data_IF_240058688217
#
_entry.id   IF_240058688217
#
_cell.length_a   1.000
_cell.length_b   1.000
_cell.length_c   1.000
_cell.angle_alpha   90.00
_cell.angle_beta   90.00
_cell.angle_gamma   90.00
#
_symmetry.space_group_name_H-M   'P 1'
#
loop_
_entity.id
_entity.type
_entity.pdbx_description
1 polymer ?
#
# COMPACT_ATOMS: atom_id res chain seq x y z
N UNK A 1 -11.88 -3.14 -5.64
CA UNK A 1 -11.48 -1.93 -6.62
C UNK A 1 -10.36 -1.99 -6.84
N UNK A 2 -10.26 -1.68 -8.30
CA UNK A 2 -8.44 -2.18 -9.23
C UNK A 2 -7.97 -0.51 -9.06
N UNK A 3 -6.85 -0.53 -8.98
CA UNK A 3 -5.84 0.40 -8.76
C UNK A 3 -5.61 1.31 -10.16
N UNK A 4 -5.95 2.27 -10.86
CA UNK A 4 -5.99 2.76 -11.46
C UNK A 4 -5.12 3.93 -11.74
N UNK A 5 -3.89 4.23 -12.65
CA UNK A 5 -2.86 5.50 -12.35
C UNK A 5 -2.66 5.87 -13.50
N UNK A 6 -3.83 5.66 -14.60
CA UNK A 6 -4.06 6.80 -15.50
C UNK A 6 -4.10 7.95 -15.10
N UNK A 7 -5.02 8.71 -14.55
CA UNK A 7 -5.21 9.75 -13.96
C UNK A 7 -4.07 10.76 -13.26
N UNK A 8 -2.93 9.74 -12.52
CA UNK A 8 -2.16 10.31 -11.86
C UNK A 8 -1.04 11.25 -12.76
N UNK A 9 -1.37 11.32 -13.53
CA UNK A 9 -0.19 12.45 -14.89
C UNK A 9 -0.73 13.49 -14.53
N UNK A 10 -2.14 13.93 -14.50
CA UNK A 10 -2.69 15.19 -14.81
C UNK A 10 -3.24 15.73 -13.42
N UNK A 11 -2.84 15.19 -12.29
CA UNK A 11 -2.91 16.26 -11.31
C UNK A 11 -1.88 17.02 -10.83
N UNK A 12 -1.84 18.21 -10.79
CA UNK A 12 -1.16 19.37 -10.55
C UNK A 12 -0.43 19.30 -9.02
N UNK A 13 0.45 20.12 -8.65
CA UNK A 13 1.23 19.91 -7.66
C UNK A 13 0.53 21.00 -6.40
N UNK A 14 -0.75 22.11 -6.92
CA UNK A 14 -1.92 22.17 -6.00
C UNK A 14 -2.61 21.13 -5.57
N UNK A 15 -3.18 20.36 -6.44
CA UNK A 15 -3.88 19.27 -6.17
C UNK A 15 -3.23 17.66 -5.09
N UNK A 16 -1.93 17.79 -5.36
CA UNK A 16 -1.06 16.83 -4.37
C UNK A 16 -1.50 17.45 -3.28
N UNK A 17 -0.96 18.86 -2.76
CA UNK A 17 -0.89 19.75 -1.80
C UNK A 17 -2.53 19.69 -1.02
N UNK A 18 -3.70 19.42 -1.58
CA UNK A 18 -5.03 19.73 -1.04
C UNK A 18 -4.97 18.11 -1.01
N UNK A 19 -4.07 17.04 -1.86
CA UNK A 19 -4.56 15.42 -1.15
C UNK A 19 -3.98 15.56 0.00
N UNK A 20 -2.52 15.76 -0.18
CA UNK A 20 -1.65 15.81 1.05
C UNK A 20 -2.50 15.88 2.76
N UNK A 21 -2.85 17.42 2.32
CA UNK A 21 -3.61 18.28 3.58
C UNK A 21 -4.91 17.33 3.96
N UNK A 22 -5.88 16.55 2.98
CA UNK A 22 -6.57 15.90 3.54
C UNK A 22 -5.98 14.42 4.10
N UNK A 23 -5.35 13.69 3.87
CA UNK A 23 -4.57 12.70 4.55
C UNK A 23 -4.18 13.38 6.14
N UNK A 24 -3.49 14.41 6.15
CA UNK A 24 -2.90 14.92 7.21
C UNK A 24 -3.83 15.71 8.25
N UNK A 25 -5.39 16.09 7.82
CA UNK A 25 -6.77 16.21 8.45
C UNK A 25 -7.17 14.81 9.07
N UNK A 26 -7.09 13.68 8.02
CA UNK A 26 -7.75 12.82 8.38
C UNK A 26 -7.27 11.70 9.16
N UNK A 27 -5.97 12.28 10.40
CA UNK A 27 -5.73 11.52 11.34
C UNK A 27 -6.51 11.58 12.75
N UNK A 28 -7.16 12.85 12.56
CA UNK A 28 -7.83 13.49 13.38
C UNK A 28 -8.94 13.28 13.01
N UNK A 29 -9.56 13.84 12.39
CA UNK A 29 -11.22 14.00 12.12
C UNK A 29 -11.36 13.01 10.69
N UNK A 30 -12.64 12.03 10.48
CA UNK A 30 -12.74 11.34 10.29
C UNK A 30 -13.50 11.66 8.94
N UNK A 31 -14.03 13.03 9.00
CA UNK A 31 -14.06 13.98 8.01
C UNK A 31 -13.23 15.30 8.18
N UNK A 32 -12.46 15.62 6.85
CA UNK A 32 -11.47 16.78 7.62
C UNK A 32 -12.41 17.83 6.68
N UNK A 33 -12.77 19.15 7.30
CA UNK A 33 -13.66 20.26 6.74
C UNK A 33 -12.84 20.96 5.80
N UNK A 34 -13.71 21.93 4.54
CA UNK A 34 -13.18 22.29 3.98
C UNK A 34 -11.72 23.55 4.14
N UNK A 35 -12.67 24.31 4.84
CA UNK A 35 -11.59 25.58 6.04
C UNK A 35 -10.12 24.80 6.19
N UNK A 36 -10.26 23.79 7.15
CA UNK A 36 -9.36 22.92 7.95
C UNK A 36 -8.55 22.44 6.80
N UNK A 37 -9.01 21.88 5.11
CA UNK A 37 -7.86 21.30 4.65
C UNK A 37 -7.42 22.90 3.66
N UNK A 38 -7.98 23.73 3.58
CA UNK A 38 -7.47 24.91 3.22
C UNK A 38 -6.09 25.55 4.13
N UNK A 39 -6.46 25.47 5.44
CA UNK A 39 -5.15 26.38 6.52
C UNK A 39 -4.45 25.16 6.12
N UNK A 40 -4.37 23.45 5.90
CA UNK A 40 -3.07 22.54 6.67
C UNK A 40 -2.37 22.47 4.46
N UNK A 41 -3.28 22.95 4.05
CA UNK A 41 -2.81 22.79 2.44
C UNK A 41 -1.84 24.19 2.29
N UNK A 42 -1.87 25.04 3.03
CA UNK A 42 -1.28 26.28 2.99
C UNK A 42 -0.96 27.01 1.44
N UNK A 43 -1.97 26.94 0.70
CA UNK A 43 -3.17 27.84 -0.30
C UNK A 43 -2.98 28.95 -0.82
N UNK A 44 -2.57 29.87 -1.08
CA UNK A 44 -3.02 31.17 -1.39
C UNK A 44 -4.80 32.20 -1.35
N UNK A 45 -5.34 31.21 -1.84
CA UNK A 45 -6.55 31.12 -2.21
C UNK A 45 -7.90 29.83 -1.62
N UNK A 46 -8.78 30.66 -0.66
CA UNK A 46 -9.54 29.13 -0.93
C UNK A 46 -10.26 28.99 -2.59
N UNK A 47 -10.46 29.83 -3.15
CA UNK A 47 -10.71 29.27 -4.77
C UNK A 47 -10.08 27.92 -5.38
N UNK A 48 -9.08 28.48 -4.77
CA UNK A 48 -7.48 27.33 -5.46
C UNK A 48 -8.39 25.99 -4.65
N UNK A 49 -8.31 26.01 -3.72
CA UNK A 49 -8.66 24.75 -2.40
C UNK A 49 -9.88 24.50 -3.22
N UNK A 50 -10.76 25.03 -3.64
CA UNK A 50 -11.73 24.46 -3.94
C UNK A 50 -12.35 23.46 -5.32
N UNK A 51 -11.40 24.25 -6.10
CA UNK A 51 -11.32 23.70 -7.50
C UNK A 51 -10.32 22.12 -7.62
N UNK A 52 -9.15 22.37 -6.77
CA UNK A 52 -8.44 21.29 -6.84
C UNK A 52 -9.54 19.91 -5.64
N UNK A 53 -10.28 20.62 -4.78
CA UNK A 53 -11.16 19.17 -4.12
C UNK A 53 -12.04 18.90 -4.68
N UNK A 54 -12.56 19.51 -6.08
CA UNK A 54 -13.71 19.47 -7.35
C UNK A 54 -12.52 18.35 -7.86
N UNK A 55 -11.51 19.00 -8.32
CA UNK A 55 -11.07 17.67 -9.44
C UNK A 55 -10.56 16.23 -9.08
N UNK A 56 -10.26 16.04 -7.60
CA UNK A 56 -9.87 15.32 -6.81
C UNK A 56 -11.34 14.45 -6.29
N UNK A 57 -12.25 15.29 -6.18
CA UNK A 57 -13.38 14.35 -6.13
C UNK A 57 -13.97 13.91 -7.45
N UNK A 58 -13.76 14.36 -8.59
CA UNK A 58 -14.32 13.83 -9.63
C UNK A 58 -13.13 12.34 -9.93
N UNK A 59 -12.25 12.29 -9.78
CA UNK A 59 -10.92 11.00 -10.13
C UNK A 59 -11.65 10.06 -8.48
N UNK A 60 -12.60 10.23 -7.80
CA UNK A 60 -12.58 9.54 -6.49
C UNK A 60 -11.38 9.45 -5.97
N UNK A 61 -11.29 10.43 -5.36
CA UNK A 61 -9.65 10.71 -4.37
C UNK A 61 -10.01 11.49 -3.18
N UNK A 62 -10.57 11.65 -3.03
CA UNK A 62 -11.46 12.01 -2.23
C UNK A 62 -12.93 11.93 -1.85
N UNK A 63 -13.95 11.82 -1.00
CA UNK A 63 -15.08 12.04 -0.90
C UNK A 63 -16.02 12.76 0.06
N UNK A 64 -17.42 13.05 -0.55
CA UNK A 64 -18.11 14.16 0.23
C UNK A 64 -18.62 13.54 0.71
N UNK A 65 -19.42 13.01 1.98
CA UNK A 65 -20.63 11.81 2.48
C UNK A 65 -21.88 12.93 2.95
N UNK A 66 -22.98 12.85 2.04
CA UNK A 66 -24.26 13.28 1.63
C UNK A 66 -24.83 13.30 3.06
N UNK A 67 -24.48 12.60 4.11
CA UNK A 67 -25.60 12.15 5.18
C UNK A 67 -25.08 12.51 6.43
N UNK A 68 -23.63 13.18 6.05
CA UNK A 68 -22.80 13.75 7.43
C UNK A 68 -23.51 14.84 8.52
N UNK A 69 -23.52 14.87 9.70
CA UNK A 69 -23.45 15.69 10.63
C UNK A 69 -22.85 17.39 10.11
N UNK A 70 -22.15 17.54 9.89
CA UNK A 70 -20.86 18.24 9.03
C UNK A 70 -20.40 18.10 8.00
N UNK A 71 -20.15 19.23 7.29
CA UNK A 71 -19.27 19.04 5.59
C UNK A 71 -18.26 18.88 5.89
N UNK A 72 -17.75 17.78 4.98
CA UNK A 72 -16.28 17.72 4.82
C UNK A 72 -15.80 16.73 3.75
N UNK A 73 -14.70 16.78 3.46
CA UNK A 73 -13.97 15.37 2.65
C UNK A 73 -13.12 14.32 3.62
N UNK A 74 -13.62 12.70 3.09
CA UNK A 74 -12.80 12.05 3.51
C UNK A 74 -11.60 11.63 2.40
N UNK A 75 -10.41 10.90 2.85
CA UNK A 75 -9.60 10.53 1.81
C UNK A 75 -10.44 9.02 1.46
N UNK A 76 -10.00 8.11 0.32
CA UNK A 76 -10.41 7.28 -0.56
C UNK A 76 -9.14 6.27 -0.44
N UNK A 77 -9.57 5.12 -0.63
CA UNK A 77 -8.57 3.77 -0.90
C UNK A 77 -7.82 4.48 -1.89
N UNK A 78 -8.18 4.84 -3.29
CA UNK A 78 -7.49 5.43 -4.53
C UNK A 78 -6.91 6.69 -4.31
N UNK A 79 -7.33 7.87 -3.21
CA UNK A 79 -6.29 8.56 -3.00
C UNK A 79 -5.19 8.63 -1.63
N UNK A 80 -5.05 7.52 -1.33
CA UNK A 80 -4.17 6.74 -0.40
C UNK A 80 -3.41 6.10 -1.21
N UNK A 81 -3.76 5.26 -2.27
CA UNK A 81 -2.65 4.75 -3.23
C UNK A 81 -1.57 5.82 -4.06
N UNK A 82 -2.41 7.20 -4.73
CA UNK A 82 -1.75 7.76 -5.27
C UNK A 82 -1.04 8.55 -4.42
N UNK A 83 -1.55 9.09 -2.97
CA UNK A 83 0.12 9.66 -2.12
C UNK A 83 1.20 8.64 -1.86
N UNK A 84 0.93 7.47 -1.90
CA UNK A 84 1.75 6.35 -1.86
C UNK A 84 2.96 6.38 -2.87
N UNK A 85 2.00 6.14 -4.26
CA UNK A 85 3.03 6.26 -5.56
C UNK A 85 3.13 7.51 -5.65
N UNK A 86 2.84 8.85 -5.70
CA UNK A 86 3.87 9.82 -5.46
C UNK A 86 5.06 10.64 -4.64
N UNK A 87 4.68 9.21 -3.50
CA UNK A 87 5.93 9.78 -2.45
C UNK A 87 7.62 8.67 -3.28
N UNK A 88 6.90 7.56 -3.59
CA UNK A 88 7.80 6.29 -4.25
C UNK A 88 8.38 7.15 -5.39
N UNK A 89 7.74 8.11 -6.48
CA UNK A 89 7.66 8.95 -7.14
C UNK A 89 8.76 9.51 -7.57
N UNK A 90 8.71 10.55 -6.49
CA UNK A 90 9.47 11.20 -5.54
C UNK A 90 11.02 11.38 -5.13
N UNK A 91 11.21 9.95 -5.13
CA UNK A 91 12.18 8.92 -4.30
C UNK A 91 13.03 8.20 -5.36
N UNK A 92 12.38 8.64 -6.69
CA UNK A 92 13.14 7.52 -7.88
C UNK A 92 12.85 6.08 -7.48
N UNK A 93 11.97 5.57 -6.54
CA UNK A 93 11.62 4.23 -6.65
C UNK A 93 11.13 3.31 -7.35
N UNK A 94 9.77 4.28 -7.89
CA UNK A 94 8.68 4.10 -8.59
C UNK A 94 9.10 4.77 -10.18
N UNK A 95 9.25 4.28 -11.56
CA UNK A 95 8.47 5.50 -12.30
C UNK A 95 7.46 5.04 -13.12
N UNK A 96 7.25 3.90 -13.21
CA UNK A 96 5.81 3.37 -13.98
C UNK A 96 5.10 1.97 -13.20
N UNK A 97 3.86 1.77 -13.60
CA UNK A 97 3.05 1.28 -12.80
C UNK A 97 2.62 -0.05 -14.09
N UNK A 98 2.95 -1.36 -13.97
CA UNK A 98 2.83 -1.92 -15.05
C UNK A 98 1.77 -2.72 -14.28
N UNK A 99 1.31 -4.30 -14.87
CA UNK A 99 -0.07 -5.56 -15.07
C UNK A 99 0.13 -5.58 -13.61
N UNK A 100 -1.31 -5.88 -13.73
CA UNK A 100 -1.36 -6.50 -11.57
C UNK A 100 -0.73 -8.13 -12.20
N UNK A 101 0.16 -8.91 -10.78
CA UNK A 101 0.44 -10.26 -11.28
C UNK A 101 -0.59 -10.70 -10.19
N UNK A 102 -1.51 -10.40 -9.33
CA UNK A 102 -2.23 -11.27 -8.17
C UNK A 102 -2.93 -10.14 -7.66
N UNK A 103 -4.06 -10.36 -7.38
CA UNK A 103 -5.16 -9.33 -6.39
C UNK A 103 -5.63 -10.82 -5.58
N UNK A 104 -4.90 -10.56 -3.71
CA UNK A 104 -5.57 -11.22 -3.31
C UNK A 104 -6.54 -10.93 -1.93
N UNK A 105 -6.60 -11.72 -1.04
CA UNK A 105 -7.58 -11.68 -0.19
C UNK A 105 -7.52 -9.72 0.75
N UNK A 106 -6.04 -10.18 1.17
CA UNK A 106 -5.36 -8.80 1.77
C UNK A 106 -4.30 -7.59 0.92
N UNK A 107 -4.23 -8.50 0.15
CA UNK A 107 -2.84 -7.40 -1.15
C UNK A 107 -3.07 -7.34 -2.08
N UNK A 108 -2.72 -6.71 -2.99
CA UNK A 108 -2.70 -6.50 -4.50
C UNK A 108 -1.46 -6.85 -4.50
N UNK A 109 -1.06 -7.33 -5.90
CA UNK A 109 0.57 -7.45 -6.28
C UNK A 109 0.59 -6.72 -7.64
N UNK A 110 1.11 -5.59 -8.40
CA UNK A 110 1.44 -5.19 -9.32
C UNK A 110 3.01 -5.25 -10.04
N UNK A 111 3.34 -5.35 -10.86
CA UNK A 111 4.79 -4.95 -11.22
C UNK A 111 5.01 -3.82 -11.21
N UNK A 112 5.98 -3.40 -11.11
CA UNK A 112 6.80 -1.87 -11.57
C UNK A 112 7.94 -1.53 -11.97
N UNK A 113 8.29 -0.66 -12.63
CA UNK A 113 10.00 -0.49 -12.90
C UNK A 113 9.94 1.10 -12.42
N UNK A 114 11.29 1.06 -12.10
CA UNK A 114 12.18 1.82 -11.81
C UNK A 114 13.02 2.50 -12.79
N UNK A 115 13.57 3.75 -12.15
CA UNK A 115 13.71 5.03 -13.47
C UNK A 115 14.98 4.06 -14.50
N UNK A 116 15.54 3.61 -13.80
CA UNK A 116 16.90 2.45 -14.23
C UNK A 116 16.25 1.35 -15.52
N UNK A 117 14.78 0.79 -15.35
CA UNK A 117 13.84 -0.34 -16.32
C UNK A 117 14.26 -1.28 -15.26
N UNK A 118 14.65 -0.92 -14.35
CA UNK A 118 14.58 -2.32 -13.57
C UNK A 118 13.36 -2.72 -12.91
N UNK A 119 12.75 -3.96 -13.15
CA UNK A 119 11.18 -4.13 -12.74
C UNK A 119 11.57 -5.33 -11.66
N UNK A 120 10.85 -4.42 -10.76
CA UNK A 120 10.27 -5.06 -9.35
C UNK A 120 8.80 -5.35 -9.03
N UNK A 121 8.80 -5.20 -7.46
CA UNK A 121 7.07 -5.65 -7.16
C UNK A 121 6.72 -5.35 -6.13
N UNK A 122 5.75 -3.81 -6.35
CA UNK A 122 4.33 -3.69 -5.73
C UNK A 122 3.59 -4.51 -4.66
N UNK A 123 3.94 -4.54 -3.49
CA UNK A 123 2.61 -4.94 -2.85
C UNK A 123 2.16 -3.64 -2.33
N UNK A 124 0.86 -4.11 -2.11
CA UNK A 124 -0.20 -3.10 -1.64
C UNK A 124 -1.32 -3.66 -0.91
N UNK A 125 -0.89 -3.39 0.51
CA UNK A 125 -2.07 -3.77 1.64
C UNK A 125 -3.46 -3.30 1.07
N UNK A 126 -4.20 -4.12 1.48
CA UNK A 126 -6.22 -4.05 1.81
C UNK A 126 -6.86 -4.79 2.49
N UNK A 127 -6.40 -4.06 4.16
CA UNK A 127 -7.18 -4.37 5.20
C UNK A 127 -8.62 -4.43 4.68
N UNK A 128 -9.70 -5.20 5.39
CA UNK A 128 -11.22 -4.68 5.00
C UNK A 128 -11.80 -4.64 3.96
N UNK A 129 -11.02 -5.56 2.47
CA UNK A 129 -11.70 -5.84 1.56
C UNK A 129 -12.85 -6.78 1.81
N UNK A 130 -13.06 -7.76 2.20
CA UNK A 130 -13.57 -8.83 3.00
C UNK A 130 -13.94 -8.95 4.27
N UNK A 131 -15.21 -8.69 4.39
CA UNK A 131 -15.67 -8.63 5.95
C UNK A 131 -14.93 -9.44 6.91
N UNK A 132 -14.02 -9.15 7.57
CA UNK A 132 -12.65 -10.24 8.43
C UNK A 132 -13.89 -9.37 9.76
N UNK A 133 -14.94 -10.63 9.78
CA UNK A 133 -15.88 -10.24 11.19
C UNK A 133 -14.87 -10.45 12.07
N UNK A 134 -13.73 -11.25 12.21
CA UNK A 134 -12.76 -11.91 13.00
C UNK A 134 -11.47 -11.33 13.45
N UNK A 135 -10.98 -10.21 12.78
CA UNK A 135 -9.79 -9.10 12.85
C UNK A 135 -10.07 -8.06 13.81
N UNK A 136 -11.26 -8.00 14.41
CA UNK A 136 -11.76 -7.11 15.48
C UNK A 136 -11.26 -8.16 16.78
N UNK A 137 -11.16 -9.20 16.87
CA UNK A 137 -11.09 -9.84 17.95
C UNK A 137 -9.76 -10.40 18.07
N UNK A 138 -8.80 -10.72 17.48
CA UNK A 138 -7.23 -11.39 17.43
C UNK A 138 -6.70 -10.04 17.47
N UNK A 139 -6.72 -8.74 17.67
CA UNK A 139 -5.31 -8.38 17.23
C UNK A 139 -5.42 -7.24 18.46
N UNK A 140 -4.38 -7.42 19.33
CA UNK A 140 -4.36 -6.84 20.74
C UNK A 140 -4.31 -4.84 20.31
N UNK A 141 -4.00 -4.36 19.17
CA UNK A 141 -3.61 -3.02 18.50
C UNK A 141 -4.97 -2.30 18.79
N UNK A 142 -6.50 -2.99 18.63
CA UNK A 142 -7.82 -2.54 18.57
C UNK A 142 -8.59 -1.86 19.48
N UNK A 143 -8.13 -2.29 21.10
CA UNK A 143 -8.92 -1.89 22.03
C UNK A 143 -9.91 -0.74 22.48
N UNK A 144 -9.14 0.03 21.82
CA UNK A 144 -9.52 1.33 22.27
C UNK A 144 -10.15 2.55 21.41
N UNK A 145 -10.23 2.19 19.72
CA UNK A 145 -10.26 2.97 18.70
C UNK A 145 -11.81 2.64 17.85
N UNK A 146 -12.87 3.51 17.93
CA UNK A 146 -14.20 3.11 17.82
C UNK A 146 -14.68 3.84 15.76
N UNK A 147 -13.29 3.63 15.36
CA UNK A 147 -13.30 3.39 14.11
C UNK A 147 -12.28 2.69 13.42
N UNK A 148 -12.50 1.26 12.79
CA UNK A 148 -11.39 0.60 12.33
C UNK A 148 -10.71 1.57 11.50
N UNK A 149 -9.84 2.32 11.33
CA UNK A 149 -9.22 3.12 9.99
C UNK A 149 -8.31 2.02 9.61
N UNK A 150 -8.89 1.25 8.57
CA UNK A 150 -8.39 -0.06 7.91
C UNK A 150 -7.22 0.66 7.11
N UNK A 151 -7.30 1.65 6.31
CA UNK A 151 -6.11 2.72 5.43
C UNK A 151 -4.43 2.72 6.88
N UNK A 152 -5.09 2.84 8.23
CA UNK A 152 -4.17 2.82 9.33
C UNK A 152 -3.60 1.45 9.64
N UNK A 153 -4.66 1.06 9.78
CA UNK A 153 -3.94 -0.80 9.57
C UNK A 153 -3.28 -1.22 8.59
N UNK A 154 -3.59 -0.95 7.75
CA UNK A 154 -3.12 -1.09 6.28
C UNK A 154 -1.53 -0.48 6.31
N UNK A 155 -1.44 0.39 6.46
CA UNK A 155 -0.26 1.19 7.17
C UNK A 155 0.38 0.46 7.92
N UNK A 156 0.20 -0.28 8.71
CA UNK A 156 0.76 -0.68 10.28
C UNK A 156 1.43 -2.34 9.05
N UNK A 157 0.56 -2.47 8.58
CA UNK A 157 0.79 -3.80 8.21
C UNK A 157 1.99 -4.27 7.24
N UNK A 158 2.16 -3.04 6.09
CA UNK A 158 3.12 -2.68 5.34
C UNK A 158 4.38 -2.60 5.87
N UNK A 159 4.25 -1.41 6.77
CA UNK A 159 5.58 -0.84 7.84
C UNK A 159 6.28 -2.19 8.45
N UNK A 160 5.26 -3.34 9.30
CA UNK A 160 5.85 -4.63 10.04
C UNK A 160 6.64 -5.13 8.76
N UNK A 161 5.86 -5.43 7.80
CA UNK A 161 6.53 -5.95 6.71
C UNK A 161 7.67 -6.11 5.86
N UNK A 162 7.76 -5.14 5.79
CA UNK A 162 8.83 -4.33 5.60
C UNK A 162 10.02 -4.44 6.35
N UNK A 163 9.40 -3.89 7.72
CA UNK A 163 10.89 -4.22 8.71
C UNK A 163 11.28 -5.73 8.59
N UNK A 164 10.43 -6.74 8.88
CA UNK A 164 10.96 -7.90 9.18
C UNK A 164 11.57 -8.91 7.64
N UNK A 165 10.80 -8.58 6.48
CA UNK A 165 11.90 -8.61 5.46
C UNK A 165 13.27 -7.90 5.13
N UNK A 166 13.30 -6.98 5.55
CA UNK A 166 14.81 -6.04 5.96
C UNK A 166 15.72 -6.75 6.63
N UNK A 167 15.05 -7.32 7.84
CA UNK A 167 15.67 -8.04 8.91
C UNK A 167 16.37 -9.25 8.38
N UNK A 168 15.44 -9.69 7.62
CA UNK A 168 15.64 -11.36 7.06
C UNK A 168 16.50 -10.83 6.01
N UNK A 169 16.34 -10.40 5.26
CA UNK A 169 17.41 -9.98 3.87
C UNK A 169 18.78 -10.02 4.65
N UNK A 170 18.93 -8.75 5.44
CA UNK A 170 20.23 -8.41 5.74
C UNK A 170 20.76 -9.66 6.58
N UNK A 171 19.76 -10.85 7.11
CA UNK A 171 20.87 -11.86 8.16
C UNK A 171 20.63 -13.04 6.99
N UNK A 172 20.65 -12.67 5.17
CA UNK A 172 21.00 -13.57 4.50
C UNK A 172 20.16 -14.99 4.48
N UNK A 173 18.58 -14.54 4.24
CA UNK A 173 17.47 -15.41 4.54
C UNK A 173 17.22 -15.29 3.15
N UNK A 174 16.72 -16.32 2.01
CA UNK A 174 16.07 -15.77 0.53
C UNK A 174 15.01 -15.76 1.04
N UNK A 175 14.80 -14.30 1.16
CA UNK A 175 13.56 -13.50 0.91
C UNK A 175 13.76 -12.72 -0.07
N UNK A 176 12.65 -12.14 -1.11
CA UNK A 176 12.87 -10.85 -1.72
C UNK A 176 13.81 -9.64 -1.46
N UNK A 177 14.44 -9.13 -1.80
CA UNK A 177 15.23 -8.13 -1.66
C UNK A 177 14.27 -6.62 -1.34
N UNK A 178 14.06 -6.13 -0.24
CA UNK A 178 12.83 -4.53 0.07
C UNK A 178 13.89 -3.31 -0.39
N UNK A 179 13.03 -3.07 -1.15
CA UNK A 179 13.58 -1.08 -1.80
C UNK A 179 13.43 -0.18 -1.19
N UNK A 180 11.54 -0.18 -0.72
CA UNK A 180 11.29 0.67 -0.13
C UNK A 180 9.71 0.73 0.36
N UNK A 181 9.39 1.43 1.56
CA UNK A 181 7.93 1.42 1.81
C UNK A 181 7.00 2.65 1.88
N UNK A 182 6.15 3.09 1.43
CA UNK A 182 5.03 4.54 2.02
C UNK A 182 3.97 4.02 2.20
N UNK A 183 3.01 4.26 2.88
CA UNK A 183 2.04 3.76 3.54
C UNK A 183 1.75 2.75 4.14
N UNK A 184 0.63 1.85 2.64
CA UNK A 184 0.29 0.45 2.36
C UNK A 184 1.14 0.01 1.75
N UNK A 185 2.08 0.22 0.56
CA UNK A 185 2.80 -0.32 -0.16
C UNK A 185 4.06 -0.50 0.30
N UNK A 186 4.73 -1.67 -0.17
CA UNK A 186 6.13 -2.58 -0.31
C UNK A 186 6.36 -2.31 -1.53
N UNK A 187 7.70 -2.29 -1.64
CA UNK A 187 8.65 -2.50 -3.07
C UNK A 187 9.48 -3.22 -2.67
N UNK A 188 9.53 -4.73 -3.58
CA UNK A 188 10.19 -5.30 -3.41
C UNK A 188 10.91 -6.33 -4.49
N UNK A 189 11.84 -6.97 -4.73
CA UNK A 189 12.98 -7.71 -5.37
C UNK A 189 11.66 -8.50 -6.46
N UNK A 190 11.95 -8.55 -7.61
CA UNK A 190 11.20 -9.46 -8.48
C UNK A 190 11.87 -11.12 -8.93
N UNK A 191 11.33 -11.71 -7.95
CA UNK A 191 11.52 -13.14 -7.76
C UNK A 191 10.76 -13.93 -9.31
N UNK A 192 11.58 -14.06 -10.24
CA UNK A 192 11.15 -15.00 -11.21
C UNK A 192 10.87 -16.75 -10.85
N UNK A 193 10.17 -16.55 -9.97
CA UNK A 193 9.43 -18.05 -9.60
C UNK A 193 8.32 -18.36 -9.65
N UNK A 194 7.87 -19.90 -9.72
CA UNK A 194 6.39 -20.20 -9.43
C UNK A 194 6.08 -20.79 -8.20
N UNK A 195 4.47 -20.67 -7.44
CA UNK A 195 4.31 -20.92 -6.74
C UNK A 195 4.34 -22.63 -6.66
N UNK A 196 4.45 -23.35 -4.93
CA UNK A 196 4.81 -24.59 -4.57
C UNK A 196 3.34 -25.29 -5.45
N UNK A 197 2.18 -24.58 -5.50
CA UNK A 197 1.03 -24.95 -5.79
C UNK A 197 0.61 -25.43 -7.56
N UNK A 198 1.70 -24.88 -7.90
CA UNK A 198 1.41 -24.71 -9.29
C UNK A 198 2.98 -25.61 -10.12
N UNK A 199 3.32 -26.35 -8.83
CA UNK A 199 4.36 -27.28 -9.51
C UNK A 199 3.82 -28.70 -9.73
N UNK A 200 4.04 -29.27 -11.25
CA UNK A 200 3.82 -30.01 -11.75
C UNK A 200 5.04 -31.09 -12.03
N UNK A 201 4.65 -32.33 -12.85
CA UNK A 201 5.80 -32.96 -13.03
C UNK A 201 6.60 -32.82 -14.12
N UNK A 202 6.10 -31.78 -15.05
CA UNK A 202 6.50 -31.09 -16.16
C UNK A 202 7.28 -30.21 -15.77
N UNK A 203 6.80 -29.17 -14.98
CA UNK A 203 8.08 -28.33 -14.78
C UNK A 203 8.76 -28.66 -13.48
N UNK A 204 9.10 -29.74 -13.34
CA UNK A 204 10.09 -30.34 -11.65
C UNK A 204 11.15 -30.89 -13.37
N UNK A 205 11.99 -29.91 -13.49
CA UNK A 205 13.37 -29.94 -14.08
C UNK A 205 14.33 -30.57 -13.19
N UNK A 206 13.95 -31.73 -13.05
CA UNK A 206 14.92 -32.59 -11.62
C UNK A 206 15.36 -32.36 -10.79
N UNK A 207 14.36 -31.93 -9.88
CA UNK A 207 14.46 -31.21 -8.41
C UNK A 207 13.95 -32.18 -7.73
N UNK A 208 14.95 -32.55 -7.15
CA UNK A 208 15.36 -33.61 -5.79
C UNK A 208 14.36 -33.22 -4.61
N UNK A 209 12.97 -34.01 -4.40
CA UNK A 209 12.14 -33.72 -3.38
C UNK A 209 12.80 -33.99 -1.80
N UNK A 210 13.70 -34.60 -1.72
CA UNK A 210 14.24 -34.96 -0.74
C UNK A 210 15.09 -34.13 -0.27
N UNK A 211 15.83 -33.45 -1.13
CA UNK A 211 16.87 -32.07 -1.02
C UNK A 211 15.67 -31.27 -0.52
N UNK A 212 14.90 -31.22 -1.30
CA UNK A 212 13.67 -29.73 -1.10
C UNK A 212 13.54 -29.75 0.21
N UNK A 213 12.56 -30.46 0.28
CA UNK A 213 11.67 -30.89 1.67
C UNK A 213 13.13 -30.30 3.06
N UNK A 214 13.87 -31.03 2.94
CA UNK A 214 15.33 -30.94 3.83
C UNK A 214 15.94 -29.13 4.13
N UNK A 215 15.89 -28.85 2.93
CA UNK A 215 16.49 -27.06 2.53
C UNK A 215 15.00 -26.40 3.25
N UNK A 216 13.80 -26.57 3.17
CA UNK A 216 12.16 -26.08 3.66
C UNK A 216 12.79 -26.39 5.47
N UNK A 217 12.99 -27.14 5.65
CA UNK A 217 12.92 -27.86 7.40
C UNK A 217 14.18 -27.34 7.90
N UNK A 218 15.56 -27.20 7.20
CA UNK A 218 16.64 -26.26 7.56
C UNK A 218 16.11 -24.61 7.39
N UNK A 219 15.29 -24.29 7.03
CA UNK A 219 14.53 -22.81 6.86
C UNK A 219 14.02 -22.46 7.85
N UNK A 220 12.83 -23.77 8.38
CA UNK A 220 12.10 -23.30 9.25
C UNK A 220 13.36 -23.48 10.51
N UNK A 221 14.17 -24.18 10.72
CA UNK A 221 15.16 -24.53 12.11
C UNK A 221 15.76 -22.89 11.99
N UNK A 222 16.51 -22.12 10.70
CA UNK A 222 17.29 -21.26 11.15
C UNK A 222 16.10 -20.08 11.19
N UNK A 223 14.57 -19.96 11.23
CA UNK A 223 14.00 -18.96 11.32
C UNK A 223 13.90 -19.05 12.74
N UNK A 224 13.81 -20.13 13.34
CA UNK A 224 13.23 -20.35 15.75
C UNK A 224 14.62 -19.80 15.56
N UNK A 225 15.71 -20.23 15.62
CA UNK A 225 17.34 -19.59 15.86
C UNK A 225 17.01 -17.97 15.92
N UNK A 226 16.20 -17.38 15.21
CA UNK A 226 16.45 -15.91 15.57
C UNK A 226 15.33 -15.19 15.81
N UNK A 227 13.91 -16.13 16.42
CA UNK A 227 13.15 -15.83 17.62
C UNK A 227 11.79 -15.53 16.42
#
# INVERSE_FOLDING_TARGET
MKLDTSHLRYLTSDDWRVLQAVELGSRNHELVPTQMIHSISGMRSPSGTQRAIGDLAKLKLVARLRNAKYDGFRLTYNGYDYLALKSMLNRDTVYSVGSTIGVGKESDIFSVSDPKGAQKVMKVHRLGRTSFKTVKNNRDYLKNRQTSNWMYLSRLAAAKEYQFMQILYDHGFKVPQPFDNSRHCVIMEWIRGIPMKHLNSSNLNGIDYKKLYSDLMLFIVKLAKHG
#
